data_IF_313201650936
#
_entry.id   IF_313201650936
#
_cell.length_a   1.000
_cell.length_b   1.000
_cell.length_c   1.000
_cell.angle_alpha   90.00
_cell.angle_beta   90.00
_cell.angle_gamma   90.00
#
_symmetry.space_group_name_H-M   'P 1'
#
loop_
_entity.id
_entity.type
_entity.pdbx_description
1 polymer ?
#
# COMPACT_ATOMS: atom_id res chain seq x y z
N UNK A 1 -22.85 27.89 0.79
CA UNK A 1 -23.08 26.18 0.99
C UNK A 1 -23.21 25.18 0.00
N UNK A 2 -22.59 24.48 -0.29
CA UNK A 2 -22.63 23.49 -0.99
C UNK A 2 -24.12 22.59 -0.23
N UNK A 3 -25.17 22.17 -1.11
CA UNK A 3 -25.82 21.18 -0.38
C UNK A 3 -25.25 19.96 -0.62
N UNK A 4 -25.45 18.43 0.01
CA UNK A 4 -24.95 17.38 -0.27
C UNK A 4 -25.45 16.52 -1.66
N UNK A 5 -24.32 15.86 -1.59
CA UNK A 5 -24.64 15.29 -3.13
C UNK A 5 -25.61 14.05 -2.77
N UNK A 6 -26.67 13.87 -3.75
CA UNK A 6 -27.43 12.81 -3.73
C UNK A 6 -27.14 11.66 -4.62
N UNK A 7 -26.52 10.33 -4.01
CA UNK A 7 -26.03 9.30 -5.06
C UNK A 7 -26.82 7.98 -4.82
N UNK A 8 -27.11 7.31 -5.89
CA UNK A 8 -27.28 5.87 -4.88
C UNK A 8 -26.40 4.76 -4.66
N UNK A 9 -25.54 4.60 -3.78
CA UNK A 9 -24.51 3.69 -3.33
C UNK A 9 -24.58 2.28 -4.29
N UNK A 10 -25.88 1.78 -3.84
CA UNK A 10 -26.10 0.51 -4.66
C UNK A 10 -25.90 0.57 -5.76
N UNK A 11 -25.95 1.30 -6.81
CA UNK A 11 -25.78 1.61 -8.17
C UNK A 11 -24.71 1.86 -8.08
N UNK A 12 -23.76 2.60 -7.82
CA UNK A 12 -22.59 3.16 -7.50
C UNK A 12 -21.42 1.70 -7.77
N UNK A 13 -21.91 0.93 -6.44
CA UNK A 13 -21.65 -0.95 -6.08
C UNK A 13 -21.83 -1.58 -7.42
N UNK A 14 -22.92 -1.58 -8.04
CA UNK A 14 -23.04 -2.58 -9.42
C UNK A 14 -21.87 -1.90 -10.22
N UNK A 15 -22.14 -0.54 -10.68
CA UNK A 15 -21.36 -0.04 -12.02
C UNK A 15 -19.75 -0.27 -11.49
N UNK A 16 -19.61 -0.04 -10.29
CA UNK A 16 -18.07 -0.67 -10.34
C UNK A 16 -17.54 -2.20 -10.62
N UNK A 17 -18.28 -2.97 -10.72
CA UNK A 17 -18.81 -4.46 -10.96
C UNK A 17 -18.33 -4.33 -12.31
N UNK A 18 -19.34 -3.88 -12.83
CA UNK A 18 -20.10 -4.22 -14.23
C UNK A 18 -18.91 -3.41 -15.16
N UNK A 19 -17.77 -1.92 -15.03
CA UNK A 19 -17.46 -1.39 -15.55
C UNK A 19 -15.83 -1.78 -14.84
N UNK A 20 -15.68 -3.12 -14.67
CA UNK A 20 -14.06 -3.68 -14.36
C UNK A 20 -13.77 -4.89 -15.08
N UNK A 21 -12.58 -3.46 -15.30
CA UNK A 21 -11.24 -3.33 -15.66
C UNK A 21 -11.09 -1.97 -15.68
N UNK A 22 -12.40 -1.75 -16.59
CA UNK A 22 -12.00 -0.46 -17.71
C UNK A 22 -12.07 0.65 -16.96
N UNK A 23 -12.75 0.77 -15.31
CA UNK A 23 -12.94 1.86 -14.50
C UNK A 23 -12.26 1.24 -13.05
N UNK A 24 -11.91 2.77 -12.12
CA UNK A 24 -11.32 1.90 -10.72
C UNK A 24 -11.22 3.25 -9.97
N UNK A 25 -11.61 2.58 -8.78
CA UNK A 25 -11.76 3.82 -7.67
C UNK A 25 -13.52 4.32 -7.46
N UNK A 26 -14.01 3.53 -8.16
CA UNK A 26 -15.36 4.02 -8.14
C UNK A 26 -16.14 3.63 -6.94
N UNK A 27 -15.97 2.72 -6.02
CA UNK A 27 -16.73 2.46 -4.79
C UNK A 27 -15.34 0.94 -3.75
N UNK A 28 -14.87 1.40 -2.61
CA UNK A 28 -15.01 0.34 -1.43
C UNK A 28 -15.60 -0.51 -1.25
N UNK A 29 -15.71 -1.73 -1.78
CA UNK A 29 -16.77 -2.56 -0.86
C UNK A 29 -15.76 -3.16 0.14
N UNK A 30 -14.59 -3.05 1.01
CA UNK A 30 -13.99 -3.25 2.08
C UNK A 30 -14.83 -2.22 3.29
N UNK A 31 -14.94 -1.17 2.87
CA UNK A 31 -15.65 -0.03 3.40
C UNK A 31 -16.78 0.85 3.23
N UNK A 32 -17.84 0.02 2.45
CA UNK A 32 -18.71 0.16 2.24
C UNK A 32 -18.99 1.94 1.74
N UNK A 33 -17.97 2.11 0.93
CA UNK A 33 -18.00 3.58 0.64
C UNK A 33 -17.60 3.86 -0.78
N UNK A 34 -18.71 5.25 -1.35
CA UNK A 34 -18.60 5.79 -2.37
C UNK A 34 -17.58 6.75 -2.67
N UNK A 35 -16.75 6.50 -4.01
CA UNK A 35 -15.37 7.41 -4.16
C UNK A 35 -15.04 8.29 -4.72
N UNK A 36 -16.25 7.95 -5.87
CA UNK A 36 -16.50 9.15 -6.87
C UNK A 36 -17.23 10.41 -6.43
N UNK A 37 -17.81 10.53 -5.59
CA UNK A 37 -17.90 11.99 -4.82
C UNK A 37 -17.58 12.80 -3.99
N UNK A 38 -17.02 14.35 -4.02
CA UNK A 38 -15.83 14.54 -3.51
C UNK A 38 -17.38 15.46 -1.73
N UNK A 39 -16.42 15.48 -0.83
CA UNK A 39 -17.09 15.98 0.33
C UNK A 39 -17.17 17.77 0.62
N UNK A 40 -16.17 18.13 -0.18
CA UNK A 40 -16.38 19.84 -0.32
C UNK A 40 -17.94 20.56 -0.90
N UNK A 41 -17.74 21.20 -0.52
CA UNK A 41 -18.73 22.84 -1.54
C UNK A 41 -18.32 22.71 -2.96
N UNK A 42 -17.84 22.05 -3.66
CA UNK A 42 -16.98 22.55 -4.88
C UNK A 42 -18.29 21.97 -5.98
N UNK A 43 -18.77 22.80 -7.11
CA UNK A 43 -19.29 22.40 -8.34
C UNK A 43 -19.34 20.54 -8.51
N UNK A 44 -18.43 20.11 -8.66
CA UNK A 44 -18.25 18.77 -8.97
C UNK A 44 -19.07 17.88 -8.55
N UNK A 45 -19.93 16.83 -9.53
CA UNK A 45 -21.02 16.49 -8.64
C UNK A 45 -20.29 14.85 -8.85
N UNK A 46 -19.45 14.32 -9.44
CA UNK A 46 -18.58 13.15 -9.07
C UNK A 46 -17.57 13.28 -10.19
N UNK A 47 -16.51 12.47 -9.75
CA UNK A 47 -15.44 12.02 -11.10
C UNK A 47 -15.03 10.55 -10.97
N UNK A 48 -15.31 10.02 -12.18
CA UNK A 48 -15.15 8.89 -12.86
C UNK A 48 -14.15 8.56 -13.35
N UNK A 49 -13.12 7.56 -12.71
CA UNK A 49 -11.89 7.11 -13.55
C UNK A 49 -12.22 6.05 -14.52
N UNK A 50 -11.45 5.87 -15.73
CA UNK A 50 -11.35 4.93 -16.50
C UNK A 50 -10.56 4.98 -17.29
N UNK A 51 -10.22 3.70 -18.02
CA UNK A 51 -9.17 3.69 -19.25
C UNK A 51 -9.56 4.78 -20.65
N UNK A 52 -11.18 4.55 -20.93
CA UNK A 52 -11.57 5.58 -21.84
C UNK A 52 -12.65 6.45 -22.12
N UNK A 53 -12.49 7.39 -23.10
CA UNK A 53 -13.84 8.21 -22.81
C UNK A 53 -15.28 7.93 -22.75
N UNK A 54 -15.42 6.56 -23.49
CA UNK A 54 -16.55 6.06 -23.74
C UNK A 54 -17.25 5.41 -22.55
N UNK A 55 -16.42 4.48 -22.12
CA UNK A 55 -16.27 3.67 -20.81
C UNK A 55 -16.94 4.61 -19.82
N UNK A 56 -15.92 6.11 -19.50
CA UNK A 56 -16.47 6.89 -18.23
C UNK A 56 -17.97 7.80 -18.64
N UNK A 57 -17.75 8.14 -20.14
CA UNK A 57 -19.32 8.92 -19.93
C UNK A 57 -20.12 7.83 -19.99
N UNK A 58 -20.10 6.68 -19.86
CA UNK A 58 -21.31 5.51 -20.23
C UNK A 58 -21.70 5.67 -18.96
N UNK A 59 -20.69 5.30 -17.83
CA UNK A 59 -20.54 5.28 -16.39
C UNK A 59 -21.55 6.38 -15.76
N UNK A 60 -21.09 7.11 -16.09
CA UNK A 60 -22.08 8.36 -15.87
C UNK A 60 -23.29 8.20 -16.08
N UNK A 61 -23.84 7.96 -17.46
CA UNK A 61 -25.25 7.62 -17.34
C UNK A 61 -25.89 6.65 -16.29
N UNK A 62 -24.80 5.96 -16.35
CA UNK A 62 -25.63 4.28 -15.07
C UNK A 62 -25.43 5.35 -14.20
N UNK A 63 -24.84 6.00 -13.62
CA UNK A 63 -25.22 6.82 -12.17
C UNK A 63 -26.61 7.05 -11.89
N UNK A 64 -27.31 7.47 -13.36
CA UNK A 64 -28.31 8.14 -12.89
C UNK A 64 -28.09 9.13 -11.71
N UNK A 65 -27.86 10.07 -12.09
CA UNK A 65 -27.81 11.32 -10.71
C UNK A 65 -29.27 11.56 -10.62
N UNK A 66 -29.57 11.83 -9.30
CA UNK A 66 -30.76 12.45 -8.87
C UNK A 66 -31.09 13.35 -9.32
N UNK A 67 -30.11 14.15 -8.86
CA UNK A 67 -29.66 15.77 -9.06
C UNK A 67 -29.77 16.28 -11.11
N UNK A 68 -29.95 17.37 -11.23
CA UNK A 68 -29.96 17.61 -12.26
C UNK A 68 -28.45 18.52 -12.71
N UNK A 69 -27.57 17.47 -13.62
CA UNK A 69 -26.37 18.15 -13.85
C UNK A 69 -25.72 18.77 -15.07
N UNK A 70 -25.79 19.94 -14.80
CA UNK A 70 -25.19 21.18 -15.50
C UNK A 70 -24.28 20.70 -16.96
N UNK A 71 -23.66 19.94 -16.97
CA UNK A 71 -23.52 18.84 -17.84
C UNK A 71 -21.82 17.98 -17.36
N UNK A 72 -20.71 17.50 -18.00
CA UNK A 72 -19.92 16.95 -17.83
C UNK A 72 -18.78 17.05 -18.64
N UNK A 73 -17.95 17.30 -18.23
CA UNK A 73 -16.33 17.06 -19.40
C UNK A 73 -15.27 15.87 -18.67
N UNK A 74 -14.91 15.35 -20.14
CA UNK A 74 -13.64 14.52 -19.87
C UNK A 74 -12.12 14.97 -20.06
N UNK A 75 -11.21 14.00 -18.87
CA UNK A 75 -9.90 14.58 -18.94
C UNK A 75 -8.92 13.64 -19.16
N UNK A 76 -7.77 14.00 -19.74
CA UNK A 76 -6.65 12.71 -19.70
C UNK A 76 -5.90 13.48 -18.78
N UNK A 77 -5.75 12.69 -18.08
CA UNK A 77 -4.99 12.92 -16.63
C UNK A 77 -3.87 11.72 -16.04
N UNK A 78 -3.09 12.32 -15.37
CA UNK A 78 -2.05 11.23 -14.56
C UNK A 78 -2.72 10.28 -13.50
N UNK A 79 -3.79 10.57 -13.10
CA UNK A 79 -4.21 9.69 -11.96
C UNK A 79 -3.92 8.46 -12.12
N UNK A 80 -3.76 7.42 -11.46
CA UNK A 80 -4.06 6.44 -10.66
C UNK A 80 -3.03 5.92 -11.81
N UNK A 81 -1.57 6.75 -11.87
CA UNK A 81 -0.29 6.14 -12.97
C UNK A 81 1.14 5.93 -12.11
N UNK A 82 0.84 6.10 -10.82
CA UNK A 82 2.01 6.28 -9.83
C UNK A 82 3.13 6.78 -10.48
N UNK A 83 2.83 7.47 -11.39
CA UNK A 83 4.16 8.59 -12.39
C UNK A 83 5.31 9.01 -10.70
N UNK A 84 4.36 9.80 -9.95
CA UNK A 84 5.22 10.40 -8.80
C UNK A 84 5.95 9.17 -7.78
N UNK A 85 5.74 8.06 -8.07
CA UNK A 85 6.53 6.94 -7.27
C UNK A 85 7.84 5.99 -8.27
N UNK A 86 7.78 6.36 -9.23
CA UNK A 86 8.85 6.13 -10.57
C UNK A 86 9.99 6.32 -10.44
N UNK A 87 10.36 6.80 -9.96
CA UNK A 87 11.97 7.69 -9.62
C UNK A 87 12.26 6.67 -8.59
N UNK A 88 13.26 5.56 -8.46
CA UNK A 88 14.27 5.52 -7.47
C UNK A 88 15.21 6.66 -6.46
N UNK A 89 14.73 6.79 -5.02
CA UNK A 89 15.63 7.12 -4.24
C UNK A 89 16.51 7.06 -3.30
N UNK A 90 17.41 7.65 -3.07
CA UNK A 90 18.57 6.89 -1.99
C UNK A 90 18.31 8.02 -1.26
N UNK A 91 18.90 7.09 -0.05
CA UNK A 91 18.33 7.63 1.52
C UNK A 91 19.03 8.85 2.03
N UNK A 92 20.62 8.87 0.95
CA UNK A 92 21.74 9.58 1.01
C UNK A 92 21.25 11.04 1.28
N UNK A 93 20.44 11.27 -0.15
CA UNK A 93 19.85 12.14 -0.83
C UNK A 93 18.80 12.81 -0.31
N UNK A 94 18.13 12.00 0.36
CA UNK A 94 16.35 12.29 0.53
C UNK A 94 16.08 13.65 0.89
N UNK A 95 14.96 14.42 -0.07
CA UNK A 95 14.64 15.73 0.93
C UNK A 95 13.26 15.61 0.60
N UNK A 96 12.50 16.65 1.85
CA UNK A 96 11.30 16.96 2.14
C UNK A 96 10.55 16.97 1.30
N UNK A 97 9.32 17.22 0.71
CA UNK A 97 8.66 16.86 -0.55
C UNK A 97 8.65 16.23 -1.78
N UNK A 98 9.83 15.22 -1.85
CA UNK A 98 9.87 14.18 -2.90
C UNK A 98 9.36 13.17 -2.31
N UNK A 99 8.66 12.44 -3.97
CA UNK A 99 8.29 11.51 -3.67
C UNK A 99 8.96 9.83 -4.90
N UNK A 100 8.78 9.12 -4.51
CA UNK A 100 10.00 8.08 -5.36
C UNK A 100 9.26 6.61 -4.79
N UNK A 101 10.45 6.01 -4.89
CA UNK A 101 10.53 3.92 -4.59
C UNK A 101 11.92 4.22 -3.76
N UNK A 102 11.96 3.41 -2.83
CA UNK A 102 13.01 2.98 -2.07
C UNK A 102 13.53 1.52 -2.29
N UNK A 103 14.06 0.99 -2.25
CA UNK A 103 14.97 -0.42 -2.41
C UNK A 103 15.69 -0.65 -0.85
N UNK A 104 14.99 -1.48 0.58
CA UNK A 104 15.71 -1.36 1.46
C UNK A 104 15.29 -2.71 2.11
N UNK A 105 16.26 -2.62 3.44
CA UNK A 105 16.12 -3.62 4.24
C UNK A 105 15.85 -3.02 5.52
N UNK A 106 15.18 -3.94 5.77
CA UNK A 106 14.24 -3.67 7.77
C UNK A 106 15.62 -3.92 8.72
N UNK A 107 15.61 -2.43 9.27
CA UNK A 107 17.01 -2.41 10.21
C UNK A 107 16.50 -2.15 11.60
N UNK A 108 15.08 -2.20 12.04
CA UNK A 108 14.17 -2.21 13.09
C UNK A 108 12.75 -2.65 12.90
N UNK A 109 12.67 -3.90 14.06
CA UNK A 109 11.09 -4.13 13.68
C UNK A 109 10.24 -3.11 13.94
N UNK A 110 8.99 -3.40 13.47
CA UNK A 110 7.92 -2.38 13.44
C UNK A 110 7.12 -2.45 15.06
N UNK A 111 7.07 -0.89 14.98
CA UNK A 111 6.17 -0.73 16.48
C UNK A 111 4.78 -0.04 16.30
N UNK A 112 3.68 -0.83 16.37
CA UNK A 112 2.21 -0.08 16.28
C UNK A 112 2.47 0.69 17.36
N UNK A 113 1.90 2.52 17.07
CA UNK A 113 2.06 3.42 18.07
C UNK A 113 -0.12 3.63 18.05
N UNK A 114 -0.01 4.41 19.21
CA UNK A 114 -1.05 5.00 19.55
C UNK A 114 -1.78 5.54 18.46
N UNK A 115 -3.13 5.04 18.11
CA UNK A 115 -3.59 5.36 17.02
C UNK A 115 -3.48 4.14 15.28
N UNK A 116 -2.63 3.57 15.75
CA UNK A 116 -3.15 2.45 14.83
C UNK A 116 -1.55 2.70 13.51
N UNK A 117 -1.25 3.46 13.38
CA UNK A 117 0.17 3.63 12.67
C UNK A 117 1.29 2.98 13.20
N UNK A 118 2.16 2.31 12.00
CA UNK A 118 3.08 1.31 11.96
C UNK A 118 4.69 1.88 12.05
N UNK A 119 5.61 2.43 12.90
CA UNK A 119 6.57 2.53 12.82
C UNK A 119 7.84 2.04 12.40
N UNK A 120 8.61 2.06 11.81
CA UNK A 120 10.11 0.94 11.96
C UNK A 120 11.18 1.63 11.02
N UNK A 121 12.16 1.37 10.93
CA UNK A 121 13.62 1.61 10.38
C UNK A 121 13.61 1.22 9.33
N UNK A 122 14.71 1.65 7.90
CA UNK A 122 14.87 0.67 6.96
C UNK A 122 16.62 1.70 6.53
N UNK A 123 17.29 0.54 5.86
CA UNK A 123 18.61 0.90 5.48
C UNK A 123 17.86 0.40 3.65
N UNK A 124 19.33 1.89 3.12
CA UNK A 124 19.42 1.37 1.31
C UNK A 124 20.81 0.51 1.73
N UNK A 125 21.22 0.57 0.20
CA UNK A 125 22.84 -0.13 -0.29
C UNK A 125 23.78 1.03 0.39
N UNK A 126 23.73 2.12 0.95
CA UNK A 126 24.45 2.80 1.24
C UNK A 126 24.24 2.85 3.02
N UNK A 127 23.65 1.97 3.74
CA UNK A 127 23.73 1.57 4.90
C UNK A 127 22.86 2.82 6.22
N UNK A 128 22.60 3.51 4.89
CA UNK A 128 21.98 4.93 5.93
C UNK A 128 20.41 4.61 6.30
N UNK A 129 20.13 4.74 7.41
CA UNK A 129 19.39 4.52 8.45
C UNK A 129 18.19 5.22 8.07
N UNK A 130 16.52 4.99 8.27
CA UNK A 130 15.82 5.98 7.73
C UNK A 130 14.62 5.40 8.74
N UNK A 131 13.67 6.52 9.83
CA UNK A 131 12.67 6.53 10.05
C UNK A 131 11.35 6.29 8.46
N UNK A 132 10.70 5.11 9.22
CA UNK A 132 9.78 4.93 8.21
C UNK A 132 8.11 4.62 8.87
N UNK A 133 6.88 5.89 8.40
CA UNK A 133 5.71 5.58 8.88
C UNK A 133 4.57 5.08 7.67
N UNK A 134 4.11 4.28 8.27
CA UNK A 134 2.91 3.57 7.69
C UNK A 134 1.72 3.56 8.38
N UNK A 135 0.84 4.51 7.93
CA UNK A 135 -0.51 5.36 8.23
C UNK A 135 -1.78 4.53 8.60
N UNK A 136 -2.21 4.14 9.47
CA UNK A 136 -3.22 3.33 9.77
C UNK A 136 -4.52 3.57 8.79
N UNK A 137 -4.42 5.06 8.51
CA UNK A 137 -6.04 4.69 7.30
C UNK A 137 -5.30 4.18 5.80
N UNK A 138 -4.23 3.34 5.60
CA UNK A 138 -3.71 2.99 4.29
C UNK A 138 -4.55 1.38 4.81
N UNK A 139 -4.22 1.23 5.99
CA UNK A 139 -4.86 -0.43 5.82
C UNK A 139 -3.25 -1.70 6.19
N UNK A 140 -2.31 -0.69 5.64
CA UNK A 140 -0.80 -1.57 5.09
C UNK A 140 -0.48 -2.01 7.17
N UNK A 141 -0.73 -1.29 7.77
CA UNK A 141 -0.60 -1.61 8.84
C UNK A 141 -0.46 -3.29 9.33
N UNK A 142 -1.31 -3.64 8.90
CA UNK A 142 -1.20 -5.19 9.38
C UNK A 142 -0.09 -6.14 8.68
N UNK A 143 0.25 -5.22 7.51
CA UNK A 143 1.40 -6.28 6.79
C UNK A 143 2.60 -5.82 7.13
N UNK A 144 2.70 -4.39 7.13
CA UNK A 144 4.17 -3.82 7.65
C UNK A 144 4.35 -4.38 9.35
N UNK A 145 3.51 -4.38 10.27
CA UNK A 145 3.43 -5.05 11.98
C UNK A 145 3.99 -6.53 11.77
N UNK A 146 4.30 -7.14 10.22
CA UNK A 146 4.87 -8.68 10.61
C UNK A 146 5.76 -8.42 9.96
N UNK A 147 6.62 -7.59 9.63
CA UNK A 147 7.99 -6.90 8.61
C UNK A 147 8.82 -7.53 10.01
N UNK A 148 10.19 -8.16 10.27
CA UNK A 148 11.26 -8.24 10.87
C UNK A 148 12.63 -7.56 10.15
N UNK A 149 13.71 -7.60 11.00
CA UNK A 149 14.63 -7.30 10.61
C UNK A 149 15.53 -8.17 9.63
N UNK A 150 16.33 -7.74 8.16
CA UNK A 150 16.42 -8.67 7.71
C UNK A 150 16.00 -8.63 6.28
N UNK A 151 14.67 -8.40 6.52
CA UNK A 151 13.53 -8.21 5.57
C UNK A 151 13.65 -7.26 4.35
N UNK A 152 14.37 -7.67 3.01
CA UNK A 152 14.12 -6.97 1.54
C UNK A 152 12.85 -6.98 1.47
N UNK A 153 12.74 -4.79 1.12
CA UNK A 153 11.33 -4.43 0.78
C UNK A 153 11.51 -3.36 -0.16
N UNK A 154 10.64 -3.36 -0.99
CA UNK A 154 10.50 -2.18 -2.16
C UNK A 154 9.05 -1.16 -1.93
N UNK A 155 9.39 0.13 -1.27
CA UNK A 155 8.69 1.31 -0.68
C UNK A 155 8.16 2.14 -1.45
N UNK A 156 6.97 2.38 -1.95
CA UNK A 156 6.35 3.92 -2.58
C UNK A 156 6.23 4.63 -1.38
N UNK A 157 7.46 6.01 -1.40
CA UNK A 157 7.38 6.46 -0.28
C UNK A 157 7.12 8.03 -0.54
N UNK A 158 6.57 9.09 -0.13
CA UNK A 158 6.44 10.73 0.11
C UNK A 158 7.13 11.11 1.37
N UNK A 159 8.36 11.90 1.60
CA UNK A 159 8.59 12.75 2.29
C UNK A 159 8.24 13.82 2.94
N UNK A 160 8.09 13.63 4.03
CA UNK A 160 7.64 14.99 5.35
C UNK A 160 8.64 15.29 6.22
N UNK A 161 8.52 16.15 6.73
CA UNK A 161 8.73 16.98 7.63
C UNK A 161 8.50 15.99 9.22
N UNK A 162 9.05 15.51 9.74
CA UNK A 162 8.49 15.46 11.25
C UNK A 162 8.76 16.56 12.18
N UNK A 163 7.84 17.14 13.05
CA UNK A 163 7.42 17.96 13.61
C UNK A 163 8.56 19.26 13.94
N UNK A 164 8.71 19.96 13.94
CA UNK A 164 9.86 21.19 14.66
C UNK A 164 11.32 21.04 14.49
N UNK A 165 11.56 20.40 15.54
CA UNK A 165 12.90 19.29 15.66
C UNK A 165 13.37 17.69 15.31
N UNK A 166 12.86 17.16 14.32
CA UNK A 166 13.04 16.04 14.00
C UNK A 166 13.35 15.81 12.58
N UNK A 167 13.87 14.43 12.59
CA UNK A 167 14.69 14.08 11.18
C UNK A 167 13.12 13.85 10.19
N UNK A 168 13.21 13.46 8.84
CA UNK A 168 12.12 13.33 8.03
C UNK A 168 11.88 12.32 8.10
N UNK A 169 10.49 11.91 7.79
CA UNK A 169 9.87 10.51 7.74
C UNK A 169 9.95 9.85 6.26
N UNK A 170 9.91 8.17 5.83
CA UNK A 170 9.20 7.93 4.46
C UNK A 170 7.34 8.01 4.66
N UNK A 171 6.83 8.22 4.14
CA UNK A 171 5.64 8.12 4.29
C UNK A 171 5.28 6.88 3.39
N UNK A 172 4.66 5.74 3.33
CA UNK A 172 4.75 4.57 2.72
C UNK A 172 3.18 4.71 1.65
N UNK A 173 3.77 4.58 0.94
CA UNK A 173 2.04 4.49 -0.15
C UNK A 173 1.62 3.24 -0.77
N UNK A 174 2.77 2.21 -0.89
CA UNK A 174 2.68 1.42 -1.12
C UNK A 174 3.83 0.30 -0.54
N UNK A 175 3.42 -1.24 -0.06
CA UNK A 175 4.56 -2.24 0.28
C UNK A 175 4.59 -3.49 -0.60
N UNK A 176 5.63 -3.25 -1.01
CA UNK A 176 6.45 -4.98 -1.66
C UNK A 176 7.11 -5.55 -0.98
N UNK A 177 7.03 -6.50 -0.58
CA UNK A 177 7.91 -7.78 -0.24
C UNK A 177 8.80 -8.24 -0.93
N UNK A 178 9.92 -8.35 -1.44
CA UNK A 178 11.26 -8.32 -2.32
C UNK A 178 11.60 -10.35 -1.34
N UNK A 179 12.01 -10.16 -0.13
CA UNK A 179 12.74 -11.18 0.84
C UNK A 179 12.25 -11.22 1.96
N UNK A 180 11.60 -12.45 2.55
CA UNK A 180 11.03 -12.55 3.71
C UNK A 180 12.78 -13.07 4.23
N UNK A 181 13.04 -12.67 5.80
CA UNK A 181 14.29 -13.57 6.43
C UNK A 181 13.53 -14.55 7.37
N UNK A 182 14.39 -15.68 7.80
CA UNK A 182 13.99 -16.31 8.37
C UNK A 182 13.83 -16.03 9.94
N UNK A 183 12.96 -16.42 10.09
CA UNK A 183 12.49 -15.88 12.25
C UNK A 183 13.09 -17.47 12.82
N UNK A 184 14.09 -17.53 13.65
CA UNK A 184 14.62 -18.42 14.63
C UNK A 184 14.59 -17.66 15.36
N UNK A 185 13.58 -18.86 16.27
CA UNK A 185 13.36 -18.81 17.43
C UNK A 185 13.90 -19.82 18.52
N UNK A 186 14.46 -19.37 19.73
CA UNK A 186 15.01 -20.99 20.04
C UNK A 186 14.22 -21.39 21.46
N UNK A 187 13.65 -22.26 21.45
CA UNK A 187 13.01 -23.44 22.42
C UNK A 187 13.80 -24.24 22.78
N UNK A 188 12.98 -24.71 24.36
CA UNK A 188 13.08 -25.90 24.88
C UNK A 188 13.26 -27.10 24.23
N UNK A 189 13.67 -28.07 24.19
CA UNK A 189 13.98 -29.44 23.77
C UNK A 189 12.66 -30.50 24.33
N UNK A 190 12.45 -30.88 23.48
CA UNK A 190 11.32 -32.23 24.11
C UNK A 190 11.72 -33.23 24.65
N UNK A 191 11.30 -33.80 25.70
CA UNK A 191 11.67 -35.08 26.03
C UNK A 191 11.67 -36.25 25.43
N UNK A 192 13.11 -37.02 25.00
CA UNK A 192 12.93 -38.03 24.13
C UNK A 192 11.74 -39.14 24.40
N UNK A 193 11.70 -39.20 25.72
CA UNK A 193 10.76 -40.43 25.95
C UNK A 193 9.31 -40.45 26.27
N UNK A 194 8.03 -38.93 26.46
CA UNK A 194 7.31 -38.68 26.58
C UNK A 194 6.82 -37.43 25.65
N UNK A 195 7.83 -37.06 24.70
CA UNK A 195 7.25 -35.84 23.67
C UNK A 195 7.20 -34.27 24.53
N UNK A 196 6.83 -34.33 25.99
CA UNK A 196 6.76 -33.22 26.56
C UNK A 196 8.12 -32.29 26.77
N UNK A 197 7.26 -30.87 26.49
CA UNK A 197 8.34 -29.33 26.72
C UNK A 197 9.30 -30.01 27.62
N UNK A 198 10.25 -29.65 27.88
CA UNK A 198 11.50 -29.91 28.90
C UNK A 198 11.48 -28.29 29.45
N UNK A 199 11.91 -28.24 30.79
CA UNK A 199 11.53 -27.25 31.96
C UNK A 199 14.01 -26.32 31.71
N UNK A 200 13.52 -25.30 32.01
CA UNK A 200 15.58 -24.96 32.48
C UNK A 200 15.63 -25.38 33.82
N UNK A 201 16.42 -25.97 34.26
CA UNK A 201 17.31 -26.30 35.50
C UNK A 201 17.58 -24.53 36.15
N UNK A 202 17.75 -24.01 35.20
CA UNK A 202 18.78 -22.57 35.74
C UNK A 202 19.66 -22.07 34.47
N UNK A 203 20.58 -21.00 35.00
CA UNK A 203 21.63 -20.56 33.63
C UNK A 203 22.50 -21.67 34.01
N UNK A 204 22.62 -22.19 32.41
CA UNK A 204 23.57 -22.95 32.24
C UNK A 204 23.70 -24.31 32.61
N UNK A 205 22.95 -24.82 33.37
CA UNK A 205 22.50 -26.53 34.10
C UNK A 205 21.38 -27.53 33.28
N UNK A 206 21.02 -26.75 31.34
CA UNK A 206 20.32 -27.28 30.48
C UNK A 206 19.29 -27.24 30.91
N UNK A 207 18.52 -28.31 30.89
CA UNK A 207 16.82 -28.78 30.84
C UNK A 207 16.80 -29.99 31.28
N UNK A 208 15.37 -29.99 31.76
CA UNK A 208 15.05 -31.53 32.68
C UNK A 208 13.35 -31.68 32.21
N UNK A 209 13.05 -33.18 31.99
CA UNK A 209 11.60 -33.67 32.01
C UNK A 209 11.14 -33.57 33.39
N UNK A 210 10.50 -32.88 34.19
CA UNK A 210 10.06 -33.52 34.99
C UNK A 210 8.91 -34.76 35.00
N UNK A 211 8.82 -35.31 33.99
CA UNK A 211 7.77 -36.39 34.18
C UNK A 211 9.17 -37.80 33.86
N UNK A 212 9.45 -37.66 33.03
CA UNK A 212 10.51 -38.48 33.13
C UNK A 212 12.06 -38.58 33.54
N UNK A 213 12.43 -37.62 33.90
CA UNK A 213 14.30 -37.28 34.13
C UNK A 213 15.10 -36.98 33.12
N UNK A 214 14.59 -37.40 32.27
CA UNK A 214 15.30 -37.41 31.09
C UNK A 214 15.98 -35.93 31.28
N UNK A 215 17.61 -35.36 30.47
CA UNK A 215 17.71 -34.43 30.49
C UNK A 215 18.30 -33.71 29.06
N UNK A 216 18.48 -32.46 28.91
CA UNK A 216 19.29 -31.97 27.98
C UNK A 216 20.21 -30.74 28.16
N UNK A 217 21.39 -30.44 27.30
CA UNK A 217 22.36 -29.56 27.42
C UNK A 217 21.79 -28.48 26.95
N UNK A 218 21.34 -28.17 25.41
CA UNK A 218 20.78 -27.26 24.79
C UNK A 218 19.37 -26.72 24.31
N UNK A 219 19.27 -26.13 23.88
CA UNK A 219 18.01 -25.31 23.60
C UNK A 219 18.42 -25.47 21.95
N UNK A 220 17.32 -25.82 21.45
CA UNK A 220 16.92 -26.21 19.78
C UNK A 220 16.07 -25.12 19.43
N UNK A 221 16.91 -24.69 18.21
CA UNK A 221 16.90 -23.47 17.47
C UNK A 221 15.50 -23.82 16.05
N UNK A 222 14.82 -22.95 16.25
CA UNK A 222 13.69 -23.47 15.40
C UNK A 222 13.13 -22.43 14.70
N UNK A 223 13.26 -22.47 13.04
CA UNK A 223 12.23 -21.50 12.32
C UNK A 223 11.02 -21.32 12.22
N UNK A 224 10.50 -19.91 12.60
CA UNK A 224 9.28 -20.06 12.96
C UNK A 224 8.50 -19.94 11.05
N UNK A 225 7.54 -20.35 11.29
CA UNK A 225 6.49 -20.22 9.89
C UNK A 225 6.13 -18.62 10.08
N UNK A 226 6.47 -17.81 9.33
CA UNK A 226 5.71 -16.16 9.26
C UNK A 226 4.44 -16.35 7.92
N UNK A 227 3.49 -15.54 8.81
CA UNK A 227 2.23 -15.19 8.11
C UNK A 227 2.44 -14.24 7.14
N UNK A 228 2.99 -14.06 6.28
CA UNK A 228 3.52 -13.32 5.53
C UNK A 228 3.92 -13.57 3.46
N UNK A 229 3.71 -13.11 3.06
CA UNK A 229 3.81 -13.39 1.81
C UNK A 229 4.72 -12.21 1.33
N UNK A 230 5.51 -12.85 0.13
CA UNK A 230 6.16 -12.11 -1.23
C UNK A 230 5.31 -11.32 -2.01
N UNK A 231 5.21 -10.06 -2.49
CA UNK A 231 3.98 -9.28 -3.72
C UNK A 231 3.84 -7.83 -3.01
N UNK A 232 3.41 -6.96 -3.55
CA UNK A 232 2.93 -6.38 -3.61
C UNK A 232 1.62 -5.35 -2.94
N UNK A 233 1.56 -5.04 -1.58
CA UNK A 233 0.82 -4.72 -0.99
C UNK A 233 0.46 -3.06 -1.23
N UNK A 234 -1.14 -2.96 -1.50
CA UNK A 234 -1.49 -1.55 -2.09
C UNK A 234 -2.65 -0.79 -0.91
N UNK A 235 -2.52 0.30 -0.18
CA UNK A 235 -3.48 0.79 0.59
C UNK A 235 -5.28 -0.02 0.06
N UNK A 236 -5.93 0.27 1.20
CA UNK A 236 -7.01 0.36 0.71
C UNK A 236 -7.84 1.50 -0.28
N UNK A 237 -8.93 1.16 -0.77
CA UNK A 237 -9.19 1.76 -1.97
C UNK A 237 -9.87 3.24 -1.11
N UNK A 238 -10.39 3.43 -0.27
CA UNK A 238 -10.73 4.72 0.65
C UNK A 238 -9.58 5.79 0.64
N UNK A 239 -8.21 4.87 0.93
CA UNK A 239 -6.95 5.99 1.18
C UNK A 239 -6.29 5.61 -0.38
N UNK A 240 -6.87 5.82 -1.36
CA UNK A 240 -5.72 5.72 -2.84
C UNK A 240 -5.65 7.39 -2.96
N UNK A 241 -4.45 7.66 -3.18
CA UNK A 241 -4.46 8.93 -3.35
C UNK A 241 -4.43 9.59 -5.30
N UNK A 242 -4.98 10.29 -5.66
CA UNK A 242 -5.10 10.62 -6.82
C UNK A 242 -4.14 10.00 -7.67
N UNK A 243 -2.48 9.75 -7.30
CA UNK A 243 -1.91 9.30 -8.74
C UNK A 243 -2.04 7.29 -7.84
N UNK A 244 -2.07 6.66 -7.22
CA UNK A 244 -2.14 5.78 -6.93
C UNK A 244 -2.84 4.91 -7.82
N UNK A 245 -1.57 4.18 -8.65
CA UNK A 245 -1.99 2.96 -9.68
C UNK A 245 -3.06 1.57 -8.90
N UNK A 246 -4.08 1.68 -9.04
CA UNK A 246 -4.51 -0.26 -8.98
C UNK A 246 -4.00 -1.28 -9.52
N UNK A 247 -4.05 -2.37 -8.60
CA UNK A 247 -3.18 -3.54 -9.17
C UNK A 247 -3.41 -3.74 -9.96
N UNK A 248 -4.96 -3.82 -10.58
CA UNK A 248 -5.63 -4.70 -11.91
C UNK A 248 -5.22 -3.61 -12.91
N UNK A 249 -4.79 -2.54 -12.85
CA UNK A 249 -4.48 -1.56 -14.39
C UNK A 249 -2.91 -1.73 -14.35
N UNK A 250 -1.66 -2.62 -14.02
CA UNK A 250 -0.50 -2.81 -14.50
C UNK A 250 -0.47 -3.72 -15.15
N UNK A 251 -0.40 -3.33 -16.26
CA UNK A 251 0.26 -4.28 -18.03
C UNK A 251 -0.97 -3.39 -18.55
N UNK A 252 -1.66 -2.62 -18.05
CA UNK A 252 -2.70 -1.39 -18.78
C UNK A 252 -1.97 -0.69 -19.54
N UNK A 253 -0.95 -0.47 -18.99
CA UNK A 253 -0.29 0.46 -19.87
C UNK A 253 -0.66 0.97 -21.20
N UNK A 254 -1.15 2.54 -21.52
CA UNK A 254 -1.08 2.97 -22.81
C UNK A 254 0.08 3.14 -23.72
N UNK A 255 0.98 2.29 -24.35
CA UNK A 255 1.81 2.29 -25.27
C UNK A 255 1.47 3.07 -26.45
N UNK A 256 1.59 4.27 -26.23
CA UNK A 256 1.55 6.02 -27.69
C UNK A 256 2.76 6.13 -27.73
N UNK A 257 3.05 5.53 -29.24
CA UNK A 257 4.70 5.50 -29.91
C UNK A 257 4.64 6.87 -29.69
N UNK A 258 5.91 7.50 -29.06
CA UNK A 258 6.42 8.48 -29.05
C UNK A 258 7.28 8.95 -30.20
N UNK A 259 6.72 9.37 -31.10
CA UNK A 259 7.14 9.53 -32.35
C UNK A 259 7.72 11.19 -32.01
N UNK A 260 9.21 10.54 -31.64
CA UNK A 260 10.35 12.62 -31.38
C UNK A 260 10.21 12.73 -32.86
N UNK A 261 9.95 14.40 -32.50
CA UNK A 261 9.76 15.55 -34.06
C UNK A 261 8.26 15.81 -34.16
N UNK A 262 7.50 14.58 -33.88
CA UNK A 262 6.15 15.28 -34.38
C UNK A 262 5.51 16.65 -33.02
N UNK A 263 6.21 17.43 -33.15
CA UNK A 263 5.10 18.68 -32.25
C UNK A 263 4.05 18.74 -33.04
N UNK A 264 3.09 16.99 -32.80
CA UNK A 264 1.67 17.89 -32.76
C UNK A 264 0.63 18.37 -32.28
N UNK A 265 0.10 19.75 -32.67
CA UNK A 265 -0.15 20.27 -31.52
C UNK A 265 -1.14 19.45 -30.74
N UNK A 266 -1.20 19.77 -29.29
CA UNK A 266 -1.92 19.08 -28.11
C UNK A 266 -3.41 18.13 -29.04
N UNK A 267 -3.30 16.73 -28.93
CA UNK A 267 -3.89 16.07 -30.42
C UNK A 267 -5.35 16.22 -30.00
N UNK A 268 -5.86 17.67 -30.35
CA UNK A 268 -7.71 18.17 -29.88
C UNK A 268 -8.29 17.28 -31.19
N UNK A 269 -7.65 16.42 -31.76
CA UNK A 269 -8.54 15.49 -32.51
C UNK A 269 -8.98 13.87 -31.55
N UNK A 270 -8.33 13.94 -30.36
CA UNK A 270 -9.12 13.13 -29.31
C UNK A 270 -10.32 12.93 -29.00
N UNK A 271 -11.02 14.07 -29.31
CA UNK A 271 -12.24 14.44 -28.99
C UNK A 271 -12.55 14.54 -30.03
N UNK A 272 -12.31 14.14 -31.62
CA UNK A 272 -13.00 14.49 -32.62
C UNK A 272 -13.39 13.37 -33.27
N UNK A 273 -13.16 11.97 -32.82
CA UNK A 273 -13.26 11.19 -32.90
C UNK A 273 -14.24 10.61 -32.26
N UNK A 274 -14.91 10.97 -31.50
CA UNK A 274 -15.92 10.78 -30.90
C UNK A 274 -16.75 11.78 -30.36
#
# INVERSE_FOLDING_TARGET
QGTPRKIDKSRVSKINTDTHPFTYNNYDSIHDRVLITPHGPDPVFCGIRGEDPFTVIRTLHYVLPIEKLEGYMVFRTNQGTNMHLQNELSLKRIRIHKAGYVRCKVTKKPRIIRGGHVLFEVSDLSNIKYPVGVYEPTGLGNIASKLIEGDDIDIGIGVSKNNSHSSSILNVEYLSILKITDETVTINPLCTKCGKRMKSEGKDKGFQCKNCGDKKSSKLLVTKHRDIQLGTYQPYLKAHRHLTKPLHRFGMEKTYPCIANIIKPLHAEWFKLF
#
